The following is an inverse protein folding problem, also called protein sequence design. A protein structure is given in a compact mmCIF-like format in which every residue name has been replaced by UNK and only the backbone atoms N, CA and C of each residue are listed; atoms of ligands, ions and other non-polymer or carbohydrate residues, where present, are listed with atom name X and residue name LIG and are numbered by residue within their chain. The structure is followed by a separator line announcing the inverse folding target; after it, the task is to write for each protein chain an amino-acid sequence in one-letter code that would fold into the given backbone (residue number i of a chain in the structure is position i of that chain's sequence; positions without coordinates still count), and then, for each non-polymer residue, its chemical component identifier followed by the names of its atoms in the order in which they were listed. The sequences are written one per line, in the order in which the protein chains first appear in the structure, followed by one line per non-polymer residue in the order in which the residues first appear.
data_IF_505648703442
#
_entry.id   IF_505648703442
#
_cell.length_a   1.000
_cell.length_b   1.000
_cell.length_c   1.000
_cell.angle_alpha   90.00
_cell.angle_beta   90.00
_cell.angle_gamma   90.00
#
_symmetry.space_group_name_H-M   'P 1'
#
loop_
_entity.id
_entity.type
_entity.pdbx_description
1 polymer ?
#
# COMPACT_ATOMS: atom_id res chain seq x y z
N UNK A 1 -21.42 -15.39 12.89
CA UNK A 1 -21.99 -14.25 12.10
C UNK A 1 -22.32 -12.99 12.66
N UNK A 2 -23.02 -11.63 12.43
CA UNK A 2 -23.71 -10.63 13.33
C UNK A 2 -24.75 -10.46 12.63
N UNK A 3 -25.87 -9.82 12.99
CA UNK A 3 -26.80 -9.59 12.41
C UNK A 3 -26.63 -7.34 12.25
N UNK A 4 -27.53 -7.16 10.75
CA UNK A 4 -27.11 -5.88 10.29
C UNK A 4 -28.40 -6.06 10.16
N UNK A 5 -29.17 -4.31 10.12
CA UNK A 5 -30.62 -4.14 9.70
C UNK A 5 -29.74 -3.45 8.18
N UNK A 6 -30.49 -4.53 7.39
CA UNK A 6 -30.44 -3.98 5.70
C UNK A 6 -31.63 -3.51 4.82
N UNK A 7 -31.12 -2.94 3.91
CA UNK A 7 -32.70 -2.46 3.08
C UNK A 7 -33.44 -3.62 2.46
N UNK A 8 -34.93 -4.56 2.80
CA UNK A 8 -35.16 -4.78 1.92
C UNK A 8 -35.97 -4.42 0.19
N UNK A 9 -36.23 -5.27 -0.20
CA UNK A 9 -36.95 -4.86 -2.00
C UNK A 9 -38.34 -3.65 -1.51
N UNK A 10 -39.04 -3.76 -0.57
CA UNK A 10 -40.08 -3.71 -0.03
C UNK A 10 -40.19 -1.74 0.50
N UNK A 11 -38.22 -1.55 0.60
CA UNK A 11 -38.06 -0.43 1.47
C UNK A 11 -37.79 0.21 2.88
N UNK A 12 -38.11 -1.45 3.71
CA UNK A 12 -38.42 -1.60 4.70
C UNK A 12 -37.17 -2.37 4.92
N UNK A 13 -36.69 -1.84 6.40
CA UNK A 13 -35.05 -2.61 7.27
C UNK A 13 -35.29 -3.82 8.14
N UNK A 14 -34.76 -4.90 7.72
CA UNK A 14 -34.93 -6.19 8.15
C UNK A 14 -33.42 -6.67 9.19
N UNK A 15 -33.62 -7.27 10.19
CA UNK A 15 -32.24 -7.89 10.39
C UNK A 15 -32.26 -8.78 9.39
N UNK A 16 -30.56 -8.92 9.30
CA UNK A 16 -29.88 -9.92 8.56
C UNK A 16 -28.94 -9.94 8.98
N UNK A 17 -28.76 -11.76 8.84
CA UNK A 17 -27.42 -12.42 9.19
C UNK A 17 -26.43 -11.86 8.39
N UNK A 18 -25.31 -10.95 8.48
CA UNK A 18 -24.14 -11.19 7.69
C UNK A 18 -22.75 -12.04 8.24
N UNK A 19 -22.05 -12.35 7.36
CA UNK A 19 -20.61 -12.51 7.75
C UNK A 19 -19.63 -11.86 6.94
N UNK A 20 -18.53 -11.73 7.61
CA UNK A 20 -17.24 -11.22 6.67
C UNK A 20 -16.61 -12.15 5.91
N UNK A 21 -15.75 -12.28 5.07
CA UNK A 21 -15.28 -13.13 4.07
C UNK A 21 -14.60 -14.52 4.71
N UNK A 22 -13.63 -14.26 5.92
CA UNK A 22 -13.46 -15.34 6.70
C UNK A 22 -14.80 -15.90 7.13
N UNK A 23 -15.52 -15.25 7.67
CA UNK A 23 -16.65 -15.88 8.43
C UNK A 23 -17.44 -17.11 7.33
N UNK A 24 -16.92 -16.65 6.00
CA UNK A 24 -18.42 -16.85 4.61
C UNK A 24 -17.10 -18.03 4.17
N UNK A 25 -15.85 -18.07 4.26
CA UNK A 25 -14.65 -19.24 3.85
C UNK A 25 -15.09 -20.31 4.92
N UNK A 26 -15.46 -20.29 6.08
CA UNK A 26 -15.36 -21.18 6.88
C UNK A 26 -17.02 -21.89 6.97
N UNK A 27 -17.63 -21.11 6.66
CA UNK A 27 -18.97 -21.75 6.79
C UNK A 27 -18.86 -22.85 5.19
N UNK A 28 -18.20 -22.57 3.96
CA UNK A 28 -18.53 -23.01 3.26
C UNK A 28 -17.62 -24.76 3.00
N UNK A 29 -16.28 -23.90 3.99
CA UNK A 29 -15.92 -25.56 4.27
C UNK A 29 -16.69 -26.64 4.65
N UNK A 30 -17.61 -26.29 5.68
CA UNK A 30 -18.61 -26.45 6.62
C UNK A 30 -20.12 -27.64 5.46
N UNK A 31 -20.31 -26.87 4.55
CA UNK A 31 -20.99 -27.59 3.35
C UNK A 31 -21.02 -28.56 2.71
N UNK A 32 -21.99 -29.60 2.73
CA UNK A 32 -21.25 -31.08 2.43
C UNK A 32 -22.24 -30.56 1.07
N UNK A 33 -21.26 -30.22 0.20
CA UNK A 33 -22.01 -30.28 -1.14
C UNK A 33 -21.02 -30.39 -2.33
N UNK A 34 -21.20 -30.98 -3.52
CA UNK A 34 -20.17 -31.44 -4.56
C UNK A 34 -19.96 -30.16 -5.24
N UNK A 35 -20.79 -28.99 -5.25
CA UNK A 35 -20.78 -28.00 -5.62
C UNK A 35 -19.70 -26.86 -4.87
N UNK A 36 -19.83 -27.17 -3.61
CA UNK A 36 -18.53 -26.71 -3.17
C UNK A 36 -17.20 -26.68 -2.68
N UNK A 37 -16.80 -28.72 -3.39
CA UNK A 37 -15.91 -28.76 -3.37
C UNK A 37 -14.59 -28.18 -4.29
N UNK A 38 -14.62 -27.90 -5.61
CA UNK A 38 -13.64 -26.71 -5.89
C UNK A 38 -12.76 -25.33 -5.29
N UNK A 39 -14.01 -24.98 -4.23
CA UNK A 39 -13.69 -23.80 -3.46
C UNK A 39 -12.34 -24.66 -2.45
N UNK A 40 -13.14 -25.78 -1.98
CA UNK A 40 -12.56 -26.38 -0.57
C UNK A 40 -11.22 -26.84 -1.22
N UNK A 41 -10.92 -27.59 -2.32
CA UNK A 41 -9.43 -27.78 -2.93
C UNK A 41 -8.97 -26.21 -2.89
N UNK A 42 -9.26 -25.37 -3.80
CA UNK A 42 -8.75 -24.09 -4.04
C UNK A 42 -8.45 -23.86 -2.39
N UNK A 43 -9.07 -23.56 -1.20
CA UNK A 43 -8.66 -23.55 0.19
C UNK A 43 -7.50 -24.37 0.80
N UNK A 44 -7.62 -24.99 0.45
CA UNK A 44 -6.70 -26.22 0.54
C UNK A 44 -5.01 -25.94 -0.03
N UNK A 45 -5.21 -25.69 -1.22
CA UNK A 45 -4.02 -25.42 -2.54
C UNK A 45 -3.68 -23.86 -1.67
N UNK A 46 -3.98 -22.91 -1.52
CA UNK A 46 -4.15 -21.74 -0.79
C UNK A 46 -3.25 -22.10 1.05
N UNK A 47 -3.73 -22.83 1.42
CA UNK A 47 -2.94 -22.81 2.73
C UNK A 47 -2.01 -23.69 2.41
N UNK A 48 -1.54 -24.65 2.01
CA UNK A 48 -0.50 -25.67 1.91
C UNK A 48 0.97 -24.21 0.77
N UNK A 49 0.45 -23.70 -0.03
CA UNK A 49 1.26 -22.43 -0.36
C UNK A 49 1.41 -21.44 0.96
N UNK A 50 0.77 -20.86 1.22
CA UNK A 50 0.94 -19.99 3.05
C UNK A 50 2.02 -20.80 3.75
N UNK A 51 1.82 -21.94 3.68
CA UNK A 51 3.12 -22.88 4.92
C UNK A 51 4.05 -23.02 4.24
N UNK A 52 4.38 -23.58 2.52
CA UNK A 52 5.43 -23.28 1.82
C UNK A 52 6.33 -22.20 2.23
N UNK A 53 5.47 -21.35 2.24
CA UNK A 53 6.19 -19.83 2.25
C UNK A 53 7.15 -19.60 3.43
N UNK A 54 6.26 -20.02 4.51
CA UNK A 54 6.65 -19.96 5.62
C UNK A 54 8.28 -20.88 5.89
N UNK A 55 8.45 -21.93 5.16
CA UNK A 55 9.69 -22.70 5.14
C UNK A 55 10.83 -21.72 4.05
N UNK A 56 10.25 -21.48 3.14
CA UNK A 56 10.68 -20.28 1.64
C UNK A 56 10.09 -19.13 1.50
N UNK A 57 10.57 -18.38 2.02
CA UNK A 57 10.08 -16.85 2.03
C UNK A 57 10.37 -16.39 0.72
N UNK A 58 10.95 -16.77 -0.55
CA UNK A 58 11.29 -16.35 -1.62
C UNK A 58 10.10 -17.19 -2.38
N UNK A 59 9.38 -17.69 -2.20
CA UNK A 59 7.79 -18.30 -2.96
C UNK A 59 7.30 -17.25 -3.06
N UNK A 60 7.31 -16.59 -1.68
CA UNK A 60 5.96 -15.64 -1.16
C UNK A 60 6.52 -13.86 -2.44
N UNK A 61 7.87 -14.23 -2.39
CA UNK A 61 8.10 -12.71 -3.79
C UNK A 61 7.48 -13.02 -5.29
N UNK A 62 8.06 -14.57 -4.91
CA UNK A 62 8.20 -15.55 -6.74
C UNK A 62 6.37 -14.87 -7.29
N UNK A 63 5.20 -15.39 -6.16
CA UNK A 63 3.83 -15.12 -6.54
C UNK A 63 3.27 -13.27 -6.23
N UNK A 64 4.24 -12.54 -5.76
CA UNK A 64 3.84 -11.34 -5.74
C UNK A 64 4.33 -10.28 -7.25
N UNK A 65 5.79 -10.76 -7.38
CA UNK A 65 6.27 -10.72 -9.20
C UNK A 65 5.25 -11.63 -10.06
N UNK A 66 4.67 -12.80 -9.96
CA UNK A 66 3.96 -13.21 -10.77
C UNK A 66 2.21 -12.32 -10.80
N UNK A 67 1.52 -11.80 -9.88
CA UNK A 67 0.84 -11.15 -9.42
C UNK A 67 0.68 -10.07 -10.26
N UNK A 68 1.73 -9.52 -10.39
CA UNK A 68 1.68 -8.12 -11.04
C UNK A 68 2.48 -8.38 -12.57
N UNK A 69 2.87 -9.56 -13.02
CA UNK A 69 2.81 -9.86 -14.04
C UNK A 69 2.02 -10.06 -14.59
N UNK A 70 0.64 -10.61 -14.36
CA UNK A 70 -0.57 -10.99 -14.59
C UNK A 70 -1.41 -10.10 -14.44
N UNK A 71 -1.18 -9.13 -13.61
CA UNK A 71 -1.94 -7.30 -13.94
C UNK A 71 -1.42 -6.90 -14.95
N UNK A 72 -0.43 -7.25 -16.12
CA UNK A 72 0.38 -6.12 -16.99
C UNK A 72 1.76 -5.48 -17.16
N UNK A 73 2.00 -5.67 -15.40
CA UNK A 73 3.30 -4.79 -15.44
C UNK A 73 4.29 -5.27 -16.21
N UNK A 74 5.78 -4.60 -16.34
CA UNK A 74 6.87 -5.20 -17.11
C UNK A 74 7.34 -5.36 -15.52
N UNK A 75 8.39 -6.15 -16.20
CA UNK A 75 9.45 -6.49 -15.00
C UNK A 75 10.22 -5.63 -14.18
N UNK A 76 10.39 -4.49 -15.08
CA UNK A 76 11.15 -3.16 -14.66
C UNK A 76 10.62 -2.45 -13.78
N UNK A 77 9.07 -2.59 -14.12
CA UNK A 77 8.43 -1.76 -12.99
C UNK A 77 8.11 -2.41 -11.82
N UNK A 78 7.54 -3.50 -12.17
CA UNK A 78 7.66 -4.48 -10.70
C UNK A 78 8.82 -4.45 -10.03
N UNK A 79 10.16 -4.97 -10.59
CA UNK A 79 11.52 -4.10 -9.69
C UNK A 79 11.57 -3.45 -8.64
N UNK A 80 11.44 -2.04 -9.58
CA UNK A 80 11.06 -0.57 -8.89
C UNK A 80 9.96 -0.43 -7.92
N UNK A 81 8.91 -1.57 -8.30
CA UNK A 81 7.79 -1.02 -6.94
C UNK A 81 8.28 -2.20 -5.43
N UNK A 82 9.45 -2.86 -6.31
CA UNK A 82 9.63 -3.83 -4.69
C UNK A 82 10.69 -3.12 -3.69
N UNK A 83 11.91 -2.24 -4.69
CA UNK A 83 12.51 -1.79 -4.51
C UNK A 83 11.82 -0.57 -3.43
N UNK A 84 10.30 0.30 -4.18
CA UNK A 84 10.04 1.05 -2.96
C UNK A 84 9.27 0.44 -2.01
N UNK A 85 8.83 -0.55 -2.05
CA UNK A 85 8.35 -1.19 -0.74
C UNK A 85 9.30 -1.09 0.64
N UNK A 86 10.36 -1.73 -0.10
CA UNK A 86 11.62 -1.73 1.23
C UNK A 86 12.18 -0.80 1.43
N UNK A 87 12.10 0.77 0.69
CA UNK A 87 12.15 2.30 1.23
C UNK A 87 11.07 2.57 2.25
N UNK A 88 10.25 2.49 1.35
CA UNK A 88 8.67 2.47 2.74
C UNK A 88 8.69 2.05 4.08
N UNK A 89 9.35 0.79 3.90
CA UNK A 89 9.43 0.03 5.13
C UNK A 89 10.64 0.55 6.22
N UNK A 90 11.62 1.20 5.55
CA UNK A 90 12.80 1.55 6.24
C UNK A 90 12.52 3.12 6.97
N UNK A 91 11.80 3.73 6.24
CA UNK A 91 10.90 5.36 6.90
C UNK A 91 10.08 4.85 7.71
N UNK A 92 9.12 3.64 7.60
CA UNK A 92 8.04 3.28 8.78
C UNK A 92 8.62 3.15 9.66
N UNK A 93 9.80 2.09 10.01
CA UNK A 93 10.80 1.71 11.13
C UNK A 93 11.31 3.06 11.84
N UNK A 94 12.34 3.64 11.15
CA UNK A 94 12.61 4.95 11.66
C UNK A 94 11.59 5.74 12.34
N UNK A 95 10.14 5.56 11.50
CA UNK A 95 9.13 6.88 12.24
C UNK A 95 8.79 5.89 13.89
N UNK A 96 8.58 4.68 13.47
CA UNK A 96 8.51 4.09 14.74
C UNK A 96 9.56 4.37 16.13
N UNK A 97 10.95 4.53 15.63
CA UNK A 97 11.92 4.56 16.77
C UNK A 97 11.87 6.00 16.93
N UNK A 98 11.50 6.66 16.08
CA UNK A 98 11.30 8.00 16.79
C UNK A 98 9.96 8.54 17.62
N UNK A 99 9.20 7.30 17.81
CA UNK A 99 8.07 8.00 18.82
C UNK A 99 6.78 8.28 17.66
N UNK A 100 6.63 7.98 16.96
CA UNK A 100 5.73 8.27 15.83
C UNK A 100 4.53 7.17 15.59
N UNK A 101 3.30 7.24 16.00
CA UNK A 101 2.14 6.26 16.35
C UNK A 101 1.57 6.00 15.06
N UNK A 102 1.67 4.71 14.82
CA UNK A 102 0.57 4.41 13.82
C UNK A 102 -0.48 4.49 13.16
N UNK A 103 -0.60 4.34 11.95
CA UNK A 103 -2.04 4.83 11.35
C UNK A 103 -2.21 6.45 11.09
N UNK A 104 -2.69 7.17 12.09
CA UNK A 104 -3.28 8.39 11.67
C UNK A 104 -1.79 9.13 11.45
N UNK A 105 -0.90 9.20 12.17
CA UNK A 105 0.20 10.15 12.11
C UNK A 105 1.15 9.73 10.83
N UNK A 106 1.48 8.88 10.36
CA UNK A 106 1.64 7.79 9.66
C UNK A 106 1.56 8.06 8.33
N UNK A 107 0.04 8.42 7.80
CA UNK A 107 -0.68 9.04 6.97
C UNK A 107 -0.55 10.31 6.76
N UNK A 108 -0.37 11.38 7.88
CA UNK A 108 -0.26 12.52 7.92
C UNK A 108 1.12 12.94 7.46
N UNK A 109 2.50 11.87 7.67
CA UNK A 109 3.46 12.15 7.23
C UNK A 109 3.73 11.41 5.92
N UNK A 110 2.88 10.88 5.37
CA UNK A 110 2.91 10.15 3.91
C UNK A 110 2.63 11.53 3.23
N UNK A 111 1.25 12.17 3.50
CA UNK A 111 0.61 13.29 3.03
C UNK A 111 1.36 14.35 2.61
N UNK A 112 2.50 15.22 3.74
CA UNK A 112 3.15 15.83 3.97
C UNK A 112 4.29 15.69 2.64
N UNK A 113 5.18 14.30 2.96
CA UNK A 113 6.20 14.27 1.82
C UNK A 113 5.53 13.95 0.38
N UNK A 114 4.33 13.61 0.22
CA UNK A 114 3.88 13.33 -1.28
C UNK A 114 3.72 14.94 -1.21
N UNK A 115 3.12 15.90 -0.82
CA UNK A 115 2.31 17.11 -1.47
C UNK A 115 3.89 18.16 -1.57
N UNK A 116 5.36 18.18 -0.60
CA UNK A 116 6.46 18.67 -1.03
C UNK A 116 6.70 17.97 -2.15
N UNK A 117 7.43 16.62 -2.84
CA UNK A 117 7.53 16.10 -3.93
C UNK A 117 6.21 16.21 -5.47
N UNK A 118 5.66 15.93 -4.78
CA UNK A 118 4.20 15.88 -6.46
C UNK A 118 3.49 17.08 -6.42
N UNK A 119 3.60 18.25 -5.29
CA UNK A 119 2.88 19.49 -5.13
C UNK A 119 1.07 18.89 -5.11
N UNK A 120 0.60 17.74 -5.06
CA UNK A 120 -0.61 17.21 -4.41
C UNK A 120 -0.64 16.14 -3.06
N UNK A 121 -1.66 16.32 -2.63
CA UNK A 121 -1.66 15.60 -1.43
C UNK A 121 -1.91 14.08 -2.03
N UNK A 122 -2.05 12.95 -0.90
CA UNK A 122 -2.75 11.84 -1.82
C UNK A 122 -3.96 11.33 -2.21
N UNK A 123 -4.75 12.23 -1.57
CA UNK A 123 -6.47 12.44 -2.15
C UNK A 123 -6.48 13.32 -3.63
N UNK A 124 -5.64 13.91 -3.59
CA UNK A 124 -5.89 14.77 -4.75
C UNK A 124 -4.67 13.99 -5.90
N UNK A 125 -3.99 13.37 -5.36
CA UNK A 125 -2.99 12.71 -6.73
C UNK A 125 -3.63 11.33 -7.20
N UNK A 126 -4.38 10.44 -5.75
CA UNK A 126 -5.40 9.79 -6.44
C UNK A 126 -6.59 10.13 -7.12
N UNK A 127 -6.59 10.99 -7.39
CA UNK A 127 -8.18 11.93 -7.94
C UNK A 127 -7.75 11.95 -9.51
N UNK A 128 -6.45 13.00 -9.44
CA UNK A 128 -5.88 13.41 -10.86
C UNK A 128 -5.61 11.68 -11.56
N UNK A 129 -5.08 10.54 -10.76
CA UNK A 129 -4.90 9.66 -11.76
C UNK A 129 -6.40 8.66 -11.47
N UNK A 130 -7.61 8.94 -11.09
CA UNK A 130 -8.93 8.48 -11.49
C UNK A 130 -8.93 7.41 -10.44
N UNK A 131 -8.47 7.42 -9.68
CA UNK A 131 -8.28 6.11 -8.28
C UNK A 131 -9.29 6.44 -7.51
N UNK A 132 -9.91 5.60 -6.63
CA UNK A 132 -10.94 5.36 -5.66
C UNK A 132 -10.57 4.76 -4.58
N UNK A 133 -9.95 3.57 -4.72
CA UNK A 133 -9.79 2.62 -3.32
C UNK A 133 -8.24 1.93 -3.55
N UNK A 134 -7.78 2.14 -4.71
CA UNK A 134 -6.89 1.47 -5.41
C UNK A 134 -5.41 2.09 -4.72
N UNK A 135 -4.36 1.11 -4.65
CA UNK A 135 -2.84 1.92 -3.99
C UNK A 135 -2.23 3.00 -4.97
N UNK A 136 -2.14 4.00 -4.77
CA UNK A 136 -1.87 4.91 -5.64
C UNK A 136 -0.20 4.94 -5.84
N UNK A 137 0.66 4.12 -5.42
CA UNK A 137 2.09 3.77 -5.81
C UNK A 137 1.89 2.23 -6.80
N UNK A 138 0.60 1.97 -7.09
CA UNK A 138 0.81 0.52 -8.38
C UNK A 138 0.14 1.29 -9.29
N UNK A 139 -0.22 2.67 -9.14
CA UNK A 139 -0.43 3.75 -10.68
C UNK A 139 0.65 4.85 -10.84
N UNK A 140 1.35 4.48 -9.98
CA UNK A 140 2.70 4.94 -10.25
C UNK A 140 3.62 4.20 -11.93
N UNK A 141 4.18 5.56 -12.54
CA UNK A 141 5.33 5.39 -12.98
C UNK A 141 6.74 5.11 -12.80
N UNK A 142 7.17 4.65 -13.74
CA UNK A 142 8.74 4.09 -13.06
C UNK A 142 9.30 5.44 -12.44
N UNK A 143 9.15 6.79 -13.23
CA UNK A 143 9.48 7.98 -13.16
C UNK A 143 9.21 8.87 -11.69
N UNK A 144 7.85 7.96 -11.54
CA UNK A 144 7.27 8.85 -9.86
C UNK A 144 7.27 8.04 -9.16
N UNK A 145 7.67 6.44 -8.87
CA UNK A 145 8.42 5.34 -8.11
C UNK A 145 9.99 5.71 -7.93
N UNK A 146 10.47 6.46 -8.81
CA UNK A 146 12.19 6.72 -8.12
C UNK A 146 11.72 7.80 -7.26
N UNK A 147 10.92 9.06 -7.85
CA UNK A 147 10.61 10.31 -7.17
C UNK A 147 10.29 9.97 -5.76
N UNK A 148 9.12 8.94 -5.55
CA UNK A 148 8.69 8.79 -4.26
C UNK A 148 9.66 8.01 -3.11
N UNK A 149 10.84 6.93 -3.70
CA UNK A 149 11.92 6.83 -3.35
C UNK A 149 12.64 7.49 -2.79
N UNK A 150 12.80 8.51 -3.90
CA UNK A 150 13.84 9.88 -3.13
C UNK A 150 13.61 10.35 -2.12
N UNK A 151 12.14 10.88 -2.33
CA UNK A 151 11.92 11.43 -0.63
C UNK A 151 11.64 10.81 0.22
N UNK A 152 11.06 9.42 0.40
CA UNK A 152 11.19 8.74 1.38
C UNK A 152 12.72 8.48 1.87
N UNK A 153 13.60 7.90 1.24
CA UNK A 153 15.04 7.51 1.49
C UNK A 153 15.48 8.86 2.31
N UNK A 154 15.44 10.42 1.71
CA UNK A 154 16.06 11.19 1.99
C UNK A 154 15.34 11.24 3.59
N UNK A 155 14.06 11.25 3.19
CA UNK A 155 13.45 11.45 4.52
C UNK A 155 13.86 10.86 5.85
N UNK A 156 14.22 9.57 5.39
CA UNK A 156 15.17 8.83 6.78
C UNK A 156 16.22 8.92 6.89
N UNK A 157 17.59 9.41 5.87
CA UNK A 157 18.47 9.79 6.06
C UNK A 157 18.74 10.89 6.80
N UNK A 158 17.89 12.10 6.47
CA UNK A 158 17.28 13.26 7.56
C UNK A 158 16.91 12.91 8.93
N UNK A 159 16.10 11.90 9.44
CA UNK A 159 15.79 11.60 10.33
C UNK A 159 16.74 11.03 10.98
N UNK A 160 17.40 9.73 10.89
CA UNK A 160 18.71 9.31 11.32
C UNK A 160 19.89 10.21 12.06
N UNK A 161 19.96 11.40 10.81
CA UNK A 161 20.86 12.34 11.48
C UNK A 161 20.38 13.51 12.39
N UNK A 162 19.21 13.95 12.34
CA UNK A 162 18.58 14.97 13.00
C UNK A 162 17.77 14.58 14.21
N UNK A 163 17.57 12.94 14.06
CA UNK A 163 17.21 12.56 15.65
C UNK A 163 15.66 13.10 15.88
N UNK A 164 14.61 12.95 15.35
CA UNK A 164 13.46 13.98 15.51
C UNK A 164 12.85 12.95 16.53
N UNK A 165 12.17 13.56 17.44
CA UNK A 165 11.51 13.11 18.46
C UNK A 165 10.04 13.47 19.00
N UNK A 166 9.19 12.63 18.44
CA UNK A 166 7.36 12.30 18.22
C UNK A 166 7.18 13.33 16.62
N UNK A 167 6.01 13.01 16.68
CA UNK A 167 5.13 13.62 15.50
C UNK A 167 5.81 15.04 14.78
N UNK A 168 5.23 15.85 15.17
CA UNK A 168 6.07 17.27 15.16
C UNK A 168 7.21 17.35 14.19
N UNK A 169 8.33 16.98 14.92
CA UNK A 169 9.78 16.86 14.50
C UNK A 169 10.03 16.44 13.35
N UNK A 170 9.21 15.28 13.42
CA UNK A 170 8.91 14.35 12.35
C UNK A 170 8.36 14.91 10.82
N UNK A 171 7.49 15.40 11.30
CA UNK A 171 6.34 16.53 10.32
C UNK A 171 7.59 17.26 9.31
N UNK A 172 8.53 18.28 10.33
CA UNK A 172 9.35 18.51 9.34
C UNK A 172 10.46 18.22 8.62
N UNK A 173 10.94 16.94 9.33
CA UNK A 173 11.66 16.25 7.96
C UNK A 173 11.41 15.48 7.42
N UNK A 174 10.01 15.40 7.23
CA UNK A 174 9.25 14.61 6.34
C UNK A 174 8.99 15.75 5.22
N UNK A 175 9.08 16.71 5.15
CA UNK A 175 8.66 17.80 4.78
C UNK A 175 9.71 18.29 3.51
N UNK A 176 11.02 18.33 4.61
CA UNK A 176 12.47 18.72 4.21
C UNK A 176 12.92 17.43 3.27
N UNK A 177 12.72 16.26 3.39
CA UNK A 177 12.96 14.72 2.36
C UNK A 177 12.15 15.17 0.78
N UNK A 178 10.90 15.19 1.97
CA UNK A 178 10.07 15.27 0.22
C UNK A 178 10.35 16.71 -0.87
N UNK A 179 10.57 17.68 0.05
CA UNK A 179 11.34 19.20 -1.12
C UNK A 179 12.34 18.56 -1.57
N UNK A 180 13.39 18.19 -1.41
CA UNK A 180 14.81 17.71 -2.26
C UNK A 180 14.19 16.85 -2.93
N UNK A 181 13.08 15.85 -3.40
CA UNK A 181 12.21 15.16 -4.35
C UNK A 181 11.64 15.77 -5.24
N UNK A 182 11.13 17.18 -4.47
CA UNK A 182 10.79 17.89 -5.17
C UNK A 182 11.29 18.76 -6.29
N UNK A 183 12.11 19.39 -5.47
CA UNK A 183 13.13 20.40 -6.74
C UNK A 183 14.01 19.45 -7.53
N UNK A 184 14.40 18.10 -7.50
CA UNK A 184 14.92 17.27 -8.52
C UNK A 184 13.71 16.70 -9.35
N UNK A 185 12.32 16.45 -9.15
CA UNK A 185 11.48 16.68 -10.16
C UNK A 185 11.17 17.92 -10.99
N UNK A 186 11.22 19.05 -10.36
CA UNK A 186 11.30 20.46 -11.23
C UNK A 186 12.37 20.68 -12.03
N UNK A 187 13.96 19.88 -11.60
CA UNK A 187 14.69 19.94 -12.46
C UNK A 187 15.07 19.16 -13.90
N UNK A 188 13.92 17.88 -13.45
CA UNK A 188 14.25 17.37 -14.59
C UNK A 188 12.93 17.72 -15.55
N UNK A 189 12.07 18.02 -14.78
CA UNK A 189 10.83 18.97 -15.69
C UNK A 189 11.37 20.36 -16.64
N UNK A 190 12.20 21.02 -16.37
CA UNK A 190 13.11 21.95 -16.82
C UNK A 190 13.57 21.72 -17.82
N UNK A 191 14.35 20.03 -17.54
CA UNK A 191 15.51 19.70 -18.81
C UNK A 191 14.60 18.65 -19.80
N UNK A 192 13.89 18.28 -19.80
CA UNK A 192 12.86 17.23 -20.31
C UNK A 192 12.13 17.91 -21.36
N UNK A 193 11.69 19.40 -20.94
CA UNK A 193 10.46 19.84 -21.73
C UNK A 193 9.07 19.02 -21.11
N UNK A 194 8.85 17.98 -20.21
CA UNK A 194 7.97 17.56 -20.00
C UNK A 194 7.69 17.53 -18.53
N UNK A 195 6.54 17.95 -17.98
CA UNK A 195 5.91 18.26 -16.72
C UNK A 195 5.80 16.28 -15.89
#
# INVERSE_FOLDING_TARGET
CSQLKMPGADGKRYLTDVADTEQLLRLIQSVPSHKAEPLKQWLAAVGYERIAETEDPELALDRAMETYLKKGYSKEWINQRLKSIEVRKELTDEWENRGVQKGQEFAILTDEITRAWAGLDTRQYKALKSLKKENLRDHMSNMELVLNMLAEATTTEISRQKLPEGFEQNRQVAKEGGTIAGDTRKAIESKSGQP
#
